data_IF_949201025948
#
_entry.id   IF_949201025948
#
_cell.length_a   1.000
_cell.length_b   1.000
_cell.length_c   1.000
_cell.angle_alpha   90.00
_cell.angle_beta   90.00
_cell.angle_gamma   90.00
#
_symmetry.space_group_name_H-M   'P 1'
#
loop_
_entity.id
_entity.type
_entity.pdbx_description
1 polymer ?
#
# COMPACT_ATOMS: atom_id res chain seq x y z
N UNK A 1 -26.49 15.24 -35.01
CA UNK A 1 -25.72 14.18 -33.94
C UNK A 1 -24.70 14.19 -33.22
N UNK A 2 -23.37 13.93 -34.47
CA UNK A 2 -22.06 14.19 -34.17
C UNK A 2 -21.64 15.04 -32.92
N UNK A 3 -22.22 16.51 -32.94
CA UNK A 3 -21.77 17.38 -32.41
C UNK A 3 -22.09 17.08 -30.85
N UNK A 4 -23.16 16.94 -30.59
CA UNK A 4 -23.54 16.48 -29.31
C UNK A 4 -22.83 15.49 -28.41
N UNK A 5 -23.01 14.80 -29.60
CA UNK A 5 -22.28 13.49 -29.20
C UNK A 5 -20.40 13.83 -28.57
N UNK A 6 -20.03 14.58 -29.60
CA UNK A 6 -18.81 14.63 -29.43
C UNK A 6 -18.14 15.83 -28.23
N UNK A 7 -19.59 16.59 -27.84
CA UNK A 7 -19.29 17.41 -26.78
C UNK A 7 -19.54 16.42 -25.23
N UNK A 8 -20.14 15.65 -25.13
CA UNK A 8 -20.39 14.83 -23.95
C UNK A 8 -19.06 14.05 -24.16
N UNK A 9 -18.29 13.41 -25.41
CA UNK A 9 -16.79 12.32 -25.11
C UNK A 9 -16.15 13.60 -24.59
N UNK A 10 -16.12 14.95 -24.82
CA UNK A 10 -15.00 15.95 -24.36
C UNK A 10 -15.23 15.92 -22.70
N UNK A 11 -16.28 17.17 -22.72
CA UNK A 11 -16.58 16.44 -20.94
C UNK A 11 -16.26 15.41 -20.40
N UNK A 12 -17.11 14.22 -20.61
CA UNK A 12 -16.68 12.99 -19.87
C UNK A 12 -15.18 12.87 -19.96
N UNK A 13 -14.01 13.12 -20.83
CA UNK A 13 -12.68 12.26 -20.97
C UNK A 13 -12.11 13.70 -19.72
N UNK A 14 -12.40 14.78 -19.67
CA UNK A 14 -11.74 16.08 -18.88
C UNK A 14 -12.38 15.59 -17.55
N UNK A 15 -13.96 15.34 -17.24
CA UNK A 15 -14.03 14.66 -15.65
C UNK A 15 -13.40 13.62 -15.34
N UNK A 16 -12.74 13.12 -16.43
CA UNK A 16 -12.19 11.85 -15.89
C UNK A 16 -10.70 11.86 -15.90
N UNK A 17 -10.19 12.41 -16.43
CA UNK A 17 -8.52 12.63 -16.37
C UNK A 17 -8.63 14.15 -14.68
N UNK A 18 -9.41 14.80 -14.83
CA UNK A 18 -8.88 16.12 -14.24
C UNK A 18 -9.88 15.76 -12.77
N UNK A 19 -10.61 15.20 -12.34
CA UNK A 19 -11.27 15.49 -11.21
C UNK A 19 -10.13 14.59 -10.07
N UNK A 20 -10.20 15.37 -9.33
CA UNK A 20 -9.39 14.49 -8.25
C UNK A 20 -10.12 13.22 -7.31
N UNK A 21 -11.27 13.80 -7.22
CA UNK A 21 -12.14 12.22 -6.80
C UNK A 21 -12.07 11.20 -7.55
N UNK A 22 -11.85 11.16 -9.37
CA UNK A 22 -11.71 10.18 -10.33
C UNK A 22 -10.54 9.74 -10.27
N UNK A 23 -10.09 8.29 -9.46
CA UNK A 23 -8.90 7.77 -9.50
C UNK A 23 -8.80 6.75 -11.24
N UNK A 24 -8.37 7.00 -12.43
CA UNK A 24 -7.89 6.20 -13.21
C UNK A 24 -6.56 5.69 -12.90
N UNK A 25 -5.30 6.13 -12.36
CA UNK A 25 -4.08 5.06 -12.10
C UNK A 25 -4.45 4.33 -11.22
N UNK A 26 -3.84 3.68 -11.69
CA UNK A 26 -3.89 2.27 -10.25
C UNK A 26 -2.30 2.21 -9.59
N UNK A 27 -2.00 3.35 -9.95
CA UNK A 27 -0.10 3.21 -9.26
C UNK A 27 -0.55 3.89 -7.66
N UNK A 28 -1.73 4.60 -7.03
CA UNK A 28 -2.27 5.14 -5.95
C UNK A 28 -3.20 3.99 -5.00
N UNK A 29 -2.94 2.49 -5.67
CA UNK A 29 -3.64 1.65 -4.52
C UNK A 29 -3.04 1.25 -3.42
N UNK A 30 -1.26 1.53 -3.75
CA UNK A 30 -0.76 1.35 -2.49
C UNK A 30 -0.24 1.75 -1.38
N UNK A 31 -1.21 3.31 -1.27
CA UNK A 31 -1.62 4.34 -0.18
C UNK A 31 -3.15 4.13 0.35
N UNK A 32 -3.38 3.83 1.34
CA UNK A 32 -4.63 3.81 1.60
C UNK A 32 -5.26 5.35 1.77
N UNK A 33 -4.27 6.52 1.94
CA UNK A 33 -4.42 7.76 1.99
C UNK A 33 -3.57 8.40 0.88
N UNK A 34 -3.70 9.27 -0.27
CA UNK A 34 -3.40 9.92 -1.34
C UNK A 34 -2.28 10.48 -0.63
N UNK A 35 -2.07 11.22 0.33
CA UNK A 35 -1.08 12.07 0.77
C UNK A 35 -0.14 11.12 2.02
N UNK A 36 -0.38 10.02 2.13
CA UNK A 36 0.67 9.73 3.16
C UNK A 36 1.28 8.23 2.88
N UNK A 37 1.81 8.74 1.45
CA UNK A 37 2.58 7.58 1.37
C UNK A 37 4.04 7.44 2.06
N UNK A 38 4.41 8.51 2.80
CA UNK A 38 5.65 8.55 2.88
C UNK A 38 5.50 7.52 4.79
N UNK A 39 4.33 8.28 5.47
CA UNK A 39 3.91 7.36 6.73
C UNK A 39 3.72 5.98 6.25
N UNK A 40 2.74 5.27 5.56
CA UNK A 40 2.67 4.43 5.62
C UNK A 40 3.99 2.96 4.77
N UNK A 41 4.82 3.73 4.09
CA UNK A 41 6.39 3.28 4.14
C UNK A 41 7.23 3.12 5.24
N UNK A 42 7.16 4.08 5.95
CA UNK A 42 7.86 4.20 7.65
C UNK A 42 7.38 3.26 8.59
N UNK A 43 6.19 2.76 8.52
CA UNK A 43 4.91 1.85 9.40
C UNK A 43 5.53 0.56 8.27
N UNK A 44 5.23 0.53 7.39
CA UNK A 44 5.55 -1.04 6.56
C UNK A 44 6.76 -1.37 6.57
N UNK A 45 8.03 -0.40 6.87
CA UNK A 45 9.77 -0.36 6.68
C UNK A 45 9.87 -0.34 8.04
N UNK A 46 9.35 -0.26 9.29
CA UNK A 46 9.43 -0.22 10.53
C UNK A 46 11.13 -0.98 11.28
N UNK A 47 11.95 -0.27 11.83
CA UNK A 47 13.23 -0.96 12.19
C UNK A 47 12.91 -1.96 12.88
N UNK A 48 12.42 -2.48 13.69
CA UNK A 48 11.73 -3.32 14.58
C UNK A 48 11.64 -4.42 13.75
N UNK A 49 10.55 -4.44 12.17
CA UNK A 49 10.15 -5.31 12.22
C UNK A 49 11.18 -6.10 10.80
N UNK A 50 11.82 -4.96 10.28
CA UNK A 50 12.79 -5.19 9.84
C UNK A 50 14.05 -6.25 10.62
N UNK A 51 14.19 -6.04 11.81
CA UNK A 51 15.01 -6.91 12.32
C UNK A 51 14.56 -8.37 12.63
N UNK A 52 13.35 -8.14 13.16
CA UNK A 52 12.51 -9.33 13.63
C UNK A 52 12.17 -10.31 12.48
N UNK A 53 12.72 -9.27 10.85
CA UNK A 53 12.18 -10.46 10.05
C UNK A 53 13.30 -11.50 9.53
N UNK A 54 14.32 -11.54 9.95
CA UNK A 54 15.55 -12.43 10.10
C UNK A 54 15.33 -12.99 10.56
N UNK A 55 14.88 -13.21 11.95
CA UNK A 55 14.68 -13.74 13.22
C UNK A 55 13.59 -14.84 13.33
N UNK A 56 13.86 -15.85 14.23
CA UNK A 56 12.77 -17.00 14.04
C UNK A 56 11.40 -16.45 14.81
N UNK A 57 10.53 -16.32 14.71
CA UNK A 57 9.34 -15.88 15.54
C UNK A 57 9.04 -16.41 16.75
N UNK A 58 9.67 -16.00 17.60
CA UNK A 58 9.96 -17.29 19.41
C UNK A 58 9.56 -16.24 20.02
N UNK A 59 8.56 -16.21 20.76
CA UNK A 59 8.08 -15.57 22.37
C UNK A 59 9.12 -15.24 22.93
N UNK A 60 9.54 -16.54 23.51
CA UNK A 60 10.76 -16.94 24.41
C UNK A 60 12.11 -17.87 23.96
N UNK A 61 12.85 -17.32 23.43
CA UNK A 61 14.11 -18.04 22.97
C UNK A 61 14.93 -18.94 23.88
N UNK A 62 15.44 -18.40 25.29
CA UNK A 62 15.95 -19.11 25.93
C UNK A 62 14.89 -20.77 26.18
N UNK A 63 13.96 -20.43 26.36
CA UNK A 63 12.89 -21.66 27.01
C UNK A 63 12.80 -22.34 25.98
N UNK A 64 12.44 -22.04 24.27
CA UNK A 64 12.58 -22.78 23.08
C UNK A 64 13.36 -23.71 23.23
N UNK A 65 14.97 -23.20 23.37
CA UNK A 65 16.38 -23.91 23.22
C UNK A 65 16.02 -24.66 24.18
N UNK A 66 15.78 -24.52 25.55
CA UNK A 66 15.88 -25.08 26.97
C UNK A 66 15.21 -26.96 26.51
N UNK A 67 13.77 -26.43 25.60
CA UNK A 67 13.29 -27.83 25.36
C UNK A 67 13.44 -28.65 23.92
N UNK A 68 13.93 -27.56 23.05
CA UNK A 68 14.27 -28.36 21.80
C UNK A 68 15.99 -28.53 21.79
N UNK A 69 16.88 -28.59 22.66
CA UNK A 69 18.27 -28.77 22.54
C UNK A 69 18.58 -29.65 23.47
N UNK A 70 18.10 -30.56 23.91
CA UNK A 70 17.98 -31.92 24.34
C UNK A 70 18.02 -33.07 23.58
N UNK A 71 19.11 -33.39 22.99
CA UNK A 71 19.53 -34.41 22.49
C UNK A 71 21.08 -34.83 23.04
#
# INVERSE_FOLDING_TARGET
MTFVTGMCVFQLTRNMLLNPDVRINKAHRSSGVLENAEEGEKYSQHALRKYLRQRRPEIMPAINQFFSENE
#
